data_IF_395302677970
#
_entry.id   IF_395302677970
#
_cell.length_a   1.000
_cell.length_b   1.000
_cell.length_c   1.000
_cell.angle_alpha   90.00
_cell.angle_beta   90.00
_cell.angle_gamma   90.00
#
_symmetry.space_group_name_H-M   'P 1'
#
loop_
_entity.id
_entity.type
_entity.pdbx_description
1 polymer ?
#
# COMPACT_ATOMS: atom_id res chain seq x y z
N UNK A 1 -11.75 -27.38 -11.94
CA UNK A 1 -10.24 -26.80 -11.75
C UNK A 1 -10.27 -25.40 -12.17
N UNK A 2 -11.13 -24.70 -12.83
CA UNK A 2 -10.51 -23.28 -13.18
C UNK A 2 -11.39 -22.26 -11.80
N UNK A 3 -12.31 -22.98 -11.52
CA UNK A 3 -13.06 -22.30 -9.79
C UNK A 3 -12.07 -22.08 -9.03
N UNK A 4 -11.46 -22.49 -8.29
CA UNK A 4 -10.05 -22.44 -7.50
C UNK A 4 -8.77 -21.14 -7.94
N UNK A 5 -9.17 -20.35 -9.33
CA UNK A 5 -7.81 -19.70 -9.75
C UNK A 5 -9.29 -18.43 -9.84
N UNK A 6 -10.31 -18.60 -9.70
CA UNK A 6 -11.36 -17.59 -10.05
C UNK A 6 -11.64 -17.01 -8.40
N UNK A 7 -11.48 -18.21 -7.66
CA UNK A 7 -11.54 -17.73 -5.83
C UNK A 7 -10.72 -16.98 -5.53
N UNK A 8 -9.53 -17.34 -5.70
CA UNK A 8 -8.46 -16.67 -5.63
C UNK A 8 -8.08 -15.15 -6.09
N UNK A 9 -8.68 -14.85 -7.41
CA UNK A 9 -8.91 -13.59 -7.85
C UNK A 9 -9.44 -13.06 -7.15
N UNK A 10 -10.67 -13.59 -7.12
CA UNK A 10 -11.71 -12.73 -6.05
C UNK A 10 -11.53 -12.46 -4.18
N UNK A 11 -10.43 -13.10 -3.93
CA UNK A 11 -9.72 -13.16 -2.69
C UNK A 11 -8.47 -11.91 -3.05
N UNK A 12 -8.77 -10.73 -3.24
CA UNK A 12 -8.13 -10.03 -3.59
C UNK A 12 -7.02 -9.34 -2.76
N UNK A 13 -6.81 -9.65 -1.35
CA UNK A 13 -6.23 -9.83 -0.34
C UNK A 13 -4.64 -10.75 -0.22
N UNK A 14 -4.95 -11.79 -0.79
CA UNK A 14 -3.82 -12.99 -1.42
C UNK A 14 -3.65 -12.82 -2.92
N UNK A 15 -4.54 -12.06 -3.93
CA UNK A 15 -3.89 -12.51 -5.04
C UNK A 15 -3.39 -11.01 -5.67
N UNK A 16 -3.39 -9.84 -4.88
CA UNK A 16 -2.76 -8.95 -5.40
C UNK A 16 -1.01 -8.97 -4.24
N UNK A 17 -1.09 -9.95 -3.38
CA UNK A 17 0.45 -9.96 -3.06
C UNK A 17 1.57 -11.02 -3.99
N UNK A 18 0.09 -12.04 -4.45
CA UNK A 18 0.93 -13.48 -5.23
C UNK A 18 1.31 -11.97 -6.92
N UNK A 19 0.36 -11.39 -7.14
CA UNK A 19 0.66 -10.27 -8.84
C UNK A 19 1.92 -9.83 -8.39
N UNK A 20 1.95 -8.69 -6.98
CA UNK A 20 3.07 -8.01 -7.04
C UNK A 20 4.45 -8.97 -6.94
N UNK A 21 4.28 -10.62 -6.39
CA UNK A 21 5.45 -11.32 -6.32
C UNK A 21 5.74 -11.36 -7.98
N UNK A 22 4.55 -11.85 -8.97
CA UNK A 22 4.58 -11.86 -10.16
C UNK A 22 5.56 -10.97 -11.30
N UNK A 23 5.33 -10.22 -10.86
CA UNK A 23 5.34 -9.38 -11.54
C UNK A 23 7.06 -8.74 -11.52
N UNK A 24 7.81 -8.71 -10.14
CA UNK A 24 8.36 -8.47 -9.37
C UNK A 24 8.71 -6.76 -9.15
N UNK A 25 7.77 -5.92 -9.23
CA UNK A 25 7.68 -4.69 -8.98
C UNK A 25 7.89 -4.40 -7.59
N UNK A 26 8.78 -2.88 -7.66
CA UNK A 26 8.56 -2.33 -6.26
C UNK A 26 7.87 -1.59 -6.09
N UNK A 27 7.20 -1.58 -4.97
CA UNK A 27 5.79 -0.65 -4.25
C UNK A 27 6.90 0.52 -3.30
N UNK A 28 6.90 1.39 -4.47
CA UNK A 28 7.66 2.56 -3.30
C UNK A 28 6.31 3.50 -2.51
N UNK A 29 5.34 3.47 -2.85
CA UNK A 29 4.41 4.40 -1.67
C UNK A 29 3.59 2.96 -0.92
N UNK A 30 3.05 2.97 -0.05
CA UNK A 30 1.91 2.03 0.44
C UNK A 30 0.53 2.28 -0.64
N UNK A 31 -0.35 3.66 -0.48
CA UNK A 31 -1.11 4.18 -1.14
C UNK A 31 -1.20 5.27 -1.95
N UNK A 32 -1.90 6.02 -2.30
CA UNK A 32 -2.31 7.43 -2.95
C UNK A 32 -2.26 8.59 -2.14
N UNK A 33 -2.06 8.54 -0.94
CA UNK A 33 -2.95 9.50 -0.06
C UNK A 33 -1.90 10.86 -0.26
N UNK A 34 -2.13 11.65 -0.83
CA UNK A 34 -1.28 12.79 -0.77
C UNK A 34 -0.07 12.81 -1.66
N UNK A 35 -0.68 11.84 -3.06
CA UNK A 35 0.32 11.53 -3.92
C UNK A 35 -0.63 11.71 -5.33
N UNK A 36 -1.10 10.83 -5.29
CA UNK A 36 -2.60 10.56 -6.83
C UNK A 36 -3.82 10.81 -6.35
N UNK A 37 -3.81 10.97 -4.77
CA UNK A 37 -5.67 11.01 -4.56
C UNK A 37 -5.34 11.84 -3.26
N UNK A 38 -6.46 13.09 -3.27
CA UNK A 38 -6.50 13.82 -1.76
C UNK A 38 -7.94 13.95 -1.40
N UNK A 39 -8.58 14.30 -0.01
CA UNK A 39 -9.78 14.34 -0.14
C UNK A 39 -9.88 16.04 0.38
N UNK A 40 -11.06 16.14 0.60
CA UNK A 40 -11.81 17.26 0.24
C UNK A 40 -13.07 17.49 1.35
N UNK A 41 -12.96 18.07 2.18
CA UNK A 41 -13.93 18.21 3.10
C UNK A 41 -14.91 19.22 3.43
N UNK A 42 -16.12 19.14 3.75
CA UNK A 42 -17.81 20.01 3.58
C UNK A 42 -17.22 21.14 3.72
N UNK A 43 -16.05 21.86 4.68
CA UNK A 43 -15.47 23.20 4.27
C UNK A 43 -14.80 23.63 3.50
N UNK A 44 -14.11 23.01 2.76
CA UNK A 44 -13.31 23.10 2.20
C UNK A 44 -11.99 22.76 1.69
N UNK A 45 -11.70 21.95 3.28
CA UNK A 45 -10.17 21.83 3.77
C UNK A 45 -9.48 20.90 3.26
N UNK A 46 -8.43 20.86 2.48
CA UNK A 46 -7.67 19.71 1.30
C UNK A 46 -6.77 18.78 3.05
N UNK A 47 -7.23 17.46 2.57
CA UNK A 47 -6.24 16.53 3.59
C UNK A 47 -5.94 15.33 2.58
N UNK A 48 -4.61 14.73 2.39
CA UNK A 48 -4.09 13.39 1.73
C UNK A 48 -4.75 12.20 1.94
N UNK A 49 -5.64 12.12 2.71
CA UNK A 49 -6.84 10.96 2.31
C UNK A 49 -7.90 11.18 3.86
N UNK A 50 -9.43 10.75 2.91
CA UNK A 50 -10.14 10.54 3.94
C UNK A 50 -10.05 10.23 5.54
N UNK A 51 -9.21 9.18 5.80
CA UNK A 51 -8.84 8.96 7.41
C UNK A 51 -8.46 9.89 7.96
N UNK A 52 -7.69 11.34 6.81
CA UNK A 52 -6.96 12.29 8.15
C UNK A 52 -7.99 13.36 8.23
N UNK A 53 -9.09 13.69 7.89
CA UNK A 53 -10.16 14.24 7.29
C UNK A 53 -10.44 15.21 8.81
N UNK A 54 -10.05 16.63 9.43
CA UNK A 54 -10.94 16.84 10.34
C UNK A 54 -9.21 16.86 11.56
N UNK A 55 -7.97 16.32 11.50
CA UNK A 55 -7.03 16.50 11.64
C UNK A 55 -5.99 17.83 11.31
N UNK A 56 -6.19 18.69 11.90
CA UNK A 56 -5.48 19.79 11.45
C UNK A 56 -4.05 19.99 11.51
N UNK A 57 -3.46 18.85 11.89
CA UNK A 57 -2.07 18.95 11.59
C UNK A 57 -1.45 18.27 10.28
N UNK A 58 -2.51 17.68 9.97
CA UNK A 58 -2.75 17.04 8.17
C UNK A 58 -3.28 17.93 7.06
N UNK A 59 -4.04 19.19 7.66
CA UNK A 59 -4.51 20.08 6.90
C UNK A 59 -3.46 20.43 5.90
N UNK A 60 -3.51 20.03 4.55
CA UNK A 60 -2.74 20.78 3.18
C UNK A 60 -3.30 22.12 2.27
N UNK A 61 -4.26 22.57 2.89
CA UNK A 61 -4.84 23.76 2.84
C UNK A 61 -6.38 23.80 2.14
N UNK A 62 -7.18 24.90 1.23
CA UNK A 62 -8.16 25.13 1.33
C UNK A 62 -8.40 26.01 -0.02
N UNK A 63 -9.42 24.91 -0.60
CA UNK A 63 -10.30 25.12 -2.28
C UNK A 63 -10.67 26.91 -2.08
N UNK A 64 -11.09 26.86 -1.55
CA UNK A 64 -11.83 28.52 -1.16
C UNK A 64 -10.50 29.74 -1.32
N UNK A 65 -9.56 29.67 -0.43
CA UNK A 65 -8.20 29.93 -0.85
C UNK A 65 -7.57 29.96 -1.91
N UNK A 66 -7.57 29.29 -2.89
CA UNK A 66 -6.99 28.61 -3.29
C UNK A 66 -5.39 28.20 -2.82
N UNK A 67 -5.52 27.90 -1.37
CA UNK A 67 -4.14 27.37 -1.16
C UNK A 67 -3.80 26.08 -1.34
N UNK A 68 -2.77 25.10 -1.50
CA UNK A 68 -2.26 24.08 -1.71
C UNK A 68 -1.07 23.76 -1.01
N UNK A 69 -1.03 23.60 0.35
CA UNK A 69 0.99 23.14 0.78
C UNK A 69 0.85 21.68 0.69
N UNK A 70 1.38 21.45 -0.71
CA UNK A 70 1.53 19.97 -1.06
C UNK A 70 2.64 19.41 -0.31
N UNK A 71 3.83 20.21 -0.39
CA UNK A 71 5.05 19.73 -0.29
C UNK A 71 5.11 19.41 1.03
N UNK A 72 4.86 20.34 2.47
CA UNK A 72 5.14 20.18 3.90
C UNK A 72 4.74 18.48 4.23
N UNK A 73 3.36 18.07 3.37
CA UNK A 73 3.06 16.82 4.09
C UNK A 73 3.41 15.90 3.51
N UNK A 74 3.51 15.79 2.03
CA UNK A 74 3.97 14.97 0.95
C UNK A 74 5.31 14.56 1.50
N UNK A 75 6.02 15.70 2.08
CA UNK A 75 7.56 15.21 2.24
C UNK A 75 7.49 13.81 3.98
N UNK A 76 6.73 14.30 4.42
CA UNK A 76 6.22 13.73 5.75
C UNK A 76 5.73 12.13 5.79
N UNK A 77 4.51 12.20 4.76
CA UNK A 77 3.66 10.86 4.32
C UNK A 77 4.88 9.70 3.55
N UNK A 78 5.73 10.66 3.10
CA UNK A 78 6.60 9.10 1.53
C UNK A 78 7.84 8.94 2.06
N UNK A 79 7.80 8.72 3.32
CA UNK A 79 9.28 8.27 4.36
C UNK A 79 9.10 6.53 4.51
N UNK A 80 10.38 6.08 3.59
CA UNK A 80 9.82 4.40 3.93
C UNK A 80 10.59 4.60 5.19
N UNK A 81 9.65 4.06 6.35
CA UNK A 81 10.64 3.92 7.66
C UNK A 81 11.68 3.25 8.02
N UNK A 82 12.44 3.67 9.21
CA UNK A 82 14.10 2.97 8.89
C UNK A 82 14.03 1.67 9.41
N UNK A 83 13.28 0.41 10.02
CA UNK A 83 13.24 -0.16 10.39
C UNK A 83 12.39 -0.94 8.93
N UNK A 84 11.95 -0.28 7.92
CA UNK A 84 11.67 -1.35 6.72
C UNK A 84 12.93 -1.07 6.09
N UNK A 85 13.82 -0.76 6.01
CA UNK A 85 14.97 -0.92 4.73
C UNK A 85 15.42 -2.56 4.44
N UNK A 86 15.59 -2.91 6.41
CA UNK A 86 16.07 -4.60 5.59
C UNK A 86 14.35 -5.74 6.14
N UNK A 87 13.21 -5.17 5.87
CA UNK A 87 12.14 -5.93 6.25
C UNK A 87 11.96 -6.78 4.61
N UNK A 88 11.74 -7.93 4.40
CA UNK A 88 11.27 -9.04 3.08
C UNK A 88 10.18 -8.50 2.53
N UNK A 89 9.16 -7.42 3.17
CA UNK A 89 7.87 -7.27 3.01
C UNK A 89 7.96 -5.50 2.42
N UNK A 90 9.19 -5.08 1.95
CA UNK A 90 9.27 -3.61 1.92
C UNK A 90 8.60 -3.35 1.01
N UNK A 91 9.26 -4.32 -0.13
CA UNK A 91 8.75 -3.91 -1.74
C UNK A 91 6.64 -4.32 -2.35
N UNK A 92 6.44 -4.82 -0.97
CA UNK A 92 4.68 -5.47 -1.33
C UNK A 92 4.40 -4.11 -0.37
N UNK A 93 4.40 -3.86 1.32
CA UNK A 93 3.51 -3.41 1.51
C UNK A 93 4.43 -1.14 2.27
N UNK A 94 5.78 -1.26 1.77
CA UNK A 94 6.45 -0.09 1.65
C UNK A 94 6.12 1.12 2.90
N UNK A 95 6.00 0.00 4.19
CA UNK A 95 5.81 0.92 5.24
C UNK A 95 4.08 1.04 5.95
N UNK A 96 3.50 0.46 5.10
CA UNK A 96 2.11 0.28 5.55
C UNK A 96 0.95 1.23 5.61
N UNK A 97 -0.37 1.68 6.31
CA UNK A 97 -1.09 2.80 6.10
C UNK A 97 -0.25 3.97 7.08
N UNK A 98 0.17 5.11 6.55
CA UNK A 98 0.27 6.25 7.39
C UNK A 98 -0.25 6.75 8.55
N UNK A 99 -1.80 6.52 8.35
CA UNK A 99 -2.97 7.00 9.56
C UNK A 99 -2.85 5.97 10.59
N UNK A 100 -2.90 4.49 10.13
CA UNK A 100 -2.78 3.43 11.32
C UNK A 100 -1.65 3.83 12.26
N UNK A 101 -0.48 3.95 11.18
CA UNK A 101 0.77 4.31 12.25
C UNK A 101 0.49 5.29 13.35
N UNK A 102 0.35 6.44 12.26
CA UNK A 102 -0.06 7.57 13.47
C UNK A 102 -1.23 7.38 14.69
N UNK A 103 -2.48 6.76 14.22
CA UNK A 103 -3.24 6.33 15.35
C UNK A 103 -2.58 5.60 16.64
N UNK A 104 -2.12 4.46 16.51
CA UNK A 104 -1.21 2.90 17.36
C UNK A 104 -0.08 3.52 17.73
N UNK A 105 0.79 4.14 17.31
CA UNK A 105 1.82 4.40 17.43
C UNK A 105 2.47 6.04 17.70
N UNK A 106 1.68 6.75 17.47
CA UNK A 106 1.43 8.21 17.35
C UNK A 106 2.94 8.77 16.75
N UNK A 107 3.25 8.37 15.56
CA UNK A 107 4.14 8.95 14.65
C UNK A 107 3.82 8.03 13.21
N UNK A 108 4.09 8.55 12.60
CA UNK A 108 3.49 8.44 11.10
C UNK A 108 4.44 7.53 10.48
N UNK A 109 5.67 7.85 11.21
CA UNK A 109 7.11 6.57 10.58
C UNK A 109 7.13 5.61 11.28
N UNK A 110 6.61 5.13 12.07
CA UNK A 110 6.66 4.18 12.76
C UNK A 110 5.71 2.99 12.55
N UNK A 111 5.77 2.10 11.96
CA UNK A 111 4.63 1.16 11.39
C UNK A 111 4.44 0.52 12.99
N UNK A 112 2.81 0.52 12.74
CA UNK A 112 2.00 -0.22 13.61
C UNK A 112 2.28 -2.25 13.54
N UNK A 113 3.12 -2.50 14.82
CA UNK A 113 3.87 -3.89 14.84
C UNK A 113 2.65 -4.69 14.60
N UNK A 114 0.95 -4.58 14.66
CA UNK A 114 0.24 -5.88 14.26
C UNK A 114 0.27 -5.71 12.72
N UNK A 115 -0.02 -4.70 12.10
CA UNK A 115 0.05 -4.52 11.14
C UNK A 115 0.91 -5.56 10.42
N UNK A 116 2.40 -4.47 10.44
CA UNK A 116 3.65 -5.58 10.09
C UNK A 116 3.31 -7.24 10.45
N UNK A 117 3.12 -7.62 11.23
CA UNK A 117 3.06 -8.92 11.69
C UNK A 117 2.08 -9.70 10.96
N UNK A 118 0.88 -8.89 10.37
CA UNK A 118 -0.28 -9.52 9.31
C UNK A 118 0.49 -9.70 7.87
N UNK A 119 0.92 -8.66 7.62
CA UNK A 119 1.82 -8.50 6.30
C UNK A 119 3.02 -9.46 6.07
N UNK A 120 3.65 -9.71 7.14
CA UNK A 120 4.65 -10.63 7.25
C UNK A 120 3.91 -11.75 7.08
N UNK A 121 3.36 -12.19 7.77
CA UNK A 121 2.45 -13.80 7.81
C UNK A 121 2.02 -13.75 5.80
N UNK A 122 1.06 -13.14 5.50
CA UNK A 122 0.78 -12.89 4.32
C UNK A 122 1.42 -13.23 3.29
N UNK A 123 2.70 -12.52 3.57
CA UNK A 123 3.76 -12.15 2.38
C UNK A 123 4.53 -13.40 2.39
N UNK A 124 4.44 -14.37 3.57
CA UNK A 124 5.55 -15.67 3.53
C UNK A 124 4.55 -16.90 3.04
N UNK A 125 2.94 -16.27 3.66
CA UNK A 125 2.27 -17.54 3.05
C UNK A 125 2.20 -17.34 1.37
N UNK A 126 1.93 -16.22 0.28
CA UNK A 126 1.99 -16.06 -0.51
C UNK A 126 3.15 -16.59 -1.05
N UNK A 127 4.41 -16.10 -0.81
CA UNK A 127 5.50 -16.95 -1.08
C UNK A 127 5.94 -18.18 -1.24
N UNK A 128 5.43 -18.52 -0.27
CA UNK A 128 5.58 -20.32 -0.26
C UNK A 128 4.34 -20.56 -1.80
N UNK A 129 3.46 -20.34 -1.82
CA UNK A 129 1.92 -20.30 -2.65
C UNK A 129 3.11 -20.50 -4.23
N UNK A 130 3.17 -19.38 -4.28
CA UNK A 130 4.23 -18.62 -5.18
C UNK A 130 5.03 -19.87 -5.80
N UNK A 131 5.49 -20.46 -4.96
CA UNK A 131 6.97 -20.95 -5.31
C UNK A 131 6.04 -22.34 -6.14
N UNK A 132 4.89 -22.94 -5.15
CA UNK A 132 4.46 -23.95 -5.46
C UNK A 132 3.58 -23.92 -6.84
N UNK A 133 3.42 -22.79 -7.26
CA UNK A 133 2.86 -22.82 -8.83
C UNK A 133 3.27 -23.01 -9.93
N UNK A 134 2.76 -24.30 -10.44
CA UNK A 134 3.23 -24.45 -12.00
C UNK A 134 3.28 -23.16 -12.79
N UNK A 135 4.02 -23.40 -14.66
CA UNK A 135 3.67 -22.08 -15.38
C UNK A 135 2.47 -22.18 -15.63
N UNK A 136 1.78 -23.50 -15.95
CA UNK A 136 0.48 -23.48 -16.30
C UNK A 136 -0.60 -22.94 -15.25
N UNK A 137 -0.41 -22.96 -13.92
CA UNK A 137 -0.94 -22.15 -12.96
C UNK A 137 -0.87 -20.71 -13.13
N UNK A 138 0.34 -20.41 -12.88
CA UNK A 138 0.93 -18.54 -13.25
C UNK A 138 0.50 -18.10 -14.26
N UNK A 139 -0.27 -18.72 -15.67
CA UNK A 139 -0.81 -18.68 -16.68
C UNK A 139 -2.02 -18.03 -16.48
N UNK A 140 -2.86 -19.49 -15.85
CA UNK A 140 -4.02 -18.88 -15.33
C UNK A 140 -4.54 -17.81 -14.25
N UNK A 141 -3.09 -17.48 -13.45
CA UNK A 141 -3.83 -16.35 -12.52
C UNK A 141 -3.84 -15.23 -12.96
N UNK A 142 -2.80 -14.72 -13.51
CA UNK A 142 -1.76 -13.76 -14.28
C UNK A 142 -1.65 -13.40 -15.85
N UNK A 143 -2.40 -14.23 -16.28
CA UNK A 143 -2.30 -14.01 -17.88
C UNK A 143 -0.80 -14.33 -18.68
N UNK A 144 -1.01 -14.05 -20.21
CA UNK A 144 0.84 -14.20 -20.81
C UNK A 144 1.46 -13.53 -20.61
N UNK A 145 1.54 -12.41 -19.46
CA UNK A 145 2.19 -11.32 -19.67
C UNK A 145 2.85 -11.97 -17.20
N UNK A 146 4.08 -11.17 -17.39
CA UNK A 146 5.02 -10.96 -17.36
C UNK A 146 6.15 -11.60 -16.49
N UNK A 147 7.12 -11.78 -17.45
CA UNK A 147 8.65 -12.16 -17.26
C UNK A 147 9.62 -11.00 -16.88
N UNK A 148 9.65 -9.86 -17.50
CA UNK A 148 10.23 -8.47 -17.43
C UNK A 148 9.57 -7.67 -18.09
N UNK A 149 8.42 -6.74 -17.93
CA UNK A 149 7.99 -6.14 -18.78
C UNK A 149 8.59 -4.46 -17.66
N UNK A 150 9.15 -3.55 -18.91
CA UNK A 150 9.25 -2.61 -18.08
C UNK A 150 8.02 -1.50 -17.69
#
# INVERSE_FOLDING_TARGET
MRDKYKECIARHNLYSILREIHEGKKRNVYCAAGFKAISIDIDGYIYPCHRFVGDKEFCMGDVSTNVFEHDVIYNQLYKIPEKCKYCICQSICSGGCMHDNLLLMKNINIPAECNCKLQKVLTEQALKIYISLTDIDKKYLFGEESCYGG
#
